data_IF_607473020948
#
_entry.id   IF_607473020948
#
_cell.length_a   1.000
_cell.length_b   1.000
_cell.length_c   1.000
_cell.angle_alpha   90.00
_cell.angle_beta   90.00
_cell.angle_gamma   90.00
#
_symmetry.space_group_name_H-M   'P 1'
#
loop_
_entity.id
_entity.type
_entity.pdbx_description
1 polymer ?
#
# COMPACT_ATOMS: atom_id res chain seq x y z
N UNK A 1 21.06 28.41 5.35
CA UNK A 1 21.77 28.04 4.24
C UNK A 1 21.41 26.76 3.72
N UNK A 2 21.74 25.73 4.52
CA UNK A 2 21.39 24.38 4.12
C UNK A 2 20.27 23.59 4.10
N UNK A 3 19.10 24.68 4.75
CA UNK A 3 17.69 24.12 3.58
C UNK A 3 17.46 24.81 3.07
N UNK A 4 17.91 25.94 2.58
CA UNK A 4 17.78 26.59 1.48
C UNK A 4 18.23 25.99 0.55
N UNK A 5 19.23 24.96 0.49
CA UNK A 5 19.88 24.58 -0.61
C UNK A 5 18.88 23.22 -1.05
N UNK A 6 18.29 22.39 0.08
CA UNK A 6 17.56 21.39 0.07
C UNK A 6 16.14 21.52 -0.44
N UNK A 7 15.20 23.06 -0.03
CA UNK A 7 14.27 23.17 -0.89
C UNK A 7 14.62 23.54 -1.96
N UNK A 8 15.51 24.23 -2.77
CA UNK A 8 15.87 24.51 -4.05
C UNK A 8 16.02 23.10 -5.20
N UNK A 9 16.83 22.12 -4.25
CA UNK A 9 17.46 20.30 -5.08
C UNK A 9 15.87 19.76 -5.54
N UNK A 10 14.53 20.08 -3.95
CA UNK A 10 13.84 19.08 -4.41
C UNK A 10 12.56 19.72 -5.49
N UNK A 11 12.54 21.21 -5.58
CA UNK A 11 11.44 22.07 -6.59
C UNK A 11 12.52 22.00 -8.06
N UNK A 12 13.83 21.56 -8.00
CA UNK A 12 14.57 21.24 -9.53
C UNK A 12 13.83 19.73 -9.33
N UNK A 13 14.31 19.07 -8.50
CA UNK A 13 13.44 17.44 -9.05
C UNK A 13 11.92 17.41 -9.34
N UNK A 14 11.00 18.36 -8.73
CA UNK A 14 9.57 18.14 -8.87
C UNK A 14 9.32 18.78 -10.59
N UNK A 15 10.21 19.88 -10.61
CA UNK A 15 9.86 20.52 -11.97
C UNK A 15 10.51 19.61 -13.00
N UNK A 16 11.47 18.28 -13.08
CA UNK A 16 12.21 17.43 -13.73
C UNK A 16 11.10 16.21 -13.91
N UNK A 17 10.57 15.89 -13.06
CA UNK A 17 9.64 14.90 -12.87
C UNK A 17 8.06 15.39 -13.67
N UNK A 18 7.61 16.84 -13.42
CA UNK A 18 6.21 16.99 -13.96
C UNK A 18 7.08 17.50 -15.38
N UNK A 19 8.13 17.68 -15.59
CA UNK A 19 8.50 17.41 -17.45
C UNK A 19 8.32 16.29 -18.00
N UNK A 20 8.71 15.02 -16.64
CA UNK A 20 8.94 13.91 -17.58
C UNK A 20 7.32 13.38 -17.67
N UNK A 21 6.71 13.54 -16.90
CA UNK A 21 4.85 13.14 -17.23
C UNK A 21 4.34 13.99 -18.38
N UNK A 22 4.52 15.50 -18.69
CA UNK A 22 4.22 16.32 -19.78
C UNK A 22 4.48 15.71 -20.83
N UNK A 23 5.84 15.13 -21.36
CA UNK A 23 6.38 14.19 -21.96
C UNK A 23 5.99 13.06 -22.44
N UNK A 24 5.78 12.10 -21.39
CA UNK A 24 4.92 10.93 -21.25
C UNK A 24 3.49 11.17 -21.41
N UNK A 25 2.75 11.86 -21.21
CA UNK A 25 1.77 12.08 -21.52
C UNK A 25 0.73 12.62 -22.80
N UNK A 26 1.80 14.09 -23.10
CA UNK A 26 1.47 14.26 -24.29
C UNK A 26 1.12 13.51 -25.48
N UNK A 27 1.42 12.38 -25.31
CA UNK A 27 1.13 10.92 -26.57
C UNK A 27 0.09 10.28 -25.79
N UNK A 28 -0.65 10.30 -24.88
CA UNK A 28 -1.54 9.37 -24.48
C UNK A 28 -3.13 9.62 -24.98
N UNK A 29 -3.80 9.01 -25.53
CA UNK A 29 -5.06 8.89 -25.58
C UNK A 29 -5.88 7.92 -24.64
N UNK A 30 -7.45 9.09 -24.84
CA UNK A 30 -7.93 8.73 -23.47
C UNK A 30 -8.36 7.23 -22.85
N UNK A 31 -8.45 6.35 -23.65
CA UNK A 31 -8.41 4.88 -23.94
C UNK A 31 -7.41 4.15 -22.87
N UNK A 32 -6.24 4.91 -23.27
CA UNK A 32 -4.97 4.24 -21.74
C UNK A 32 -4.90 4.70 -20.95
N UNK A 33 -5.35 6.05 -20.75
CA UNK A 33 -5.55 6.21 -19.01
C UNK A 33 -6.69 5.02 -18.07
N UNK A 34 -7.45 4.57 -18.76
CA UNK A 34 -8.74 3.67 -18.09
C UNK A 34 -8.33 2.15 -17.76
N UNK A 35 -6.98 1.87 -18.34
CA UNK A 35 -6.21 0.06 -18.65
C UNK A 35 -6.11 0.27 -16.99
N UNK A 36 -6.12 -0.74 -16.14
CA UNK A 36 -5.53 -1.54 -15.02
C UNK A 36 -3.70 -1.14 -14.92
N UNK A 37 -3.07 -0.57 -14.19
CA UNK A 37 -1.68 -0.43 -14.09
C UNK A 37 -0.99 0.45 -14.92
N UNK A 38 -2.03 1.36 -15.60
CA UNK A 38 -1.23 2.26 -16.60
C UNK A 38 -0.47 3.64 -15.71
N UNK A 39 -1.32 4.14 -14.65
CA UNK A 39 -0.85 5.02 -14.06
C UNK A 39 0.49 4.54 -13.47
N UNK A 40 0.79 3.52 -13.26
CA UNK A 40 2.27 2.80 -12.58
C UNK A 40 3.38 2.42 -13.55
N UNK A 41 3.08 2.19 -14.65
CA UNK A 41 4.08 2.01 -15.50
C UNK A 41 4.39 3.23 -15.98
N UNK A 42 3.52 4.37 -16.27
CA UNK A 42 3.68 5.68 -16.70
C UNK A 42 4.63 6.32 -15.36
N UNK A 43 4.44 5.93 -14.38
CA UNK A 43 5.07 6.63 -13.03
C UNK A 43 6.33 5.63 -13.12
N UNK A 44 6.74 4.80 -13.42
CA UNK A 44 7.71 4.24 -13.73
C UNK A 44 9.13 4.80 -14.65
N UNK A 45 8.22 4.88 -15.89
CA UNK A 45 8.75 5.24 -16.65
C UNK A 45 9.50 6.55 -16.52
N UNK A 46 8.20 7.96 -16.00
CA UNK A 46 8.63 9.17 -16.17
C UNK A 46 10.01 8.74 -14.25
N UNK A 47 10.21 8.56 -13.22
CA UNK A 47 10.95 7.74 -12.39
C UNK A 47 12.41 7.60 -13.20
N UNK A 48 12.36 6.45 -14.39
CA UNK A 48 13.41 6.52 -14.94
C UNK A 48 14.12 7.47 -15.78
N UNK A 49 13.54 7.98 -15.69
CA UNK A 49 13.79 9.55 -16.67
C UNK A 49 14.78 10.62 -15.81
N UNK A 50 14.58 10.23 -14.83
CA UNK A 50 15.34 11.22 -14.24
C UNK A 50 16.59 11.11 -14.18
N UNK A 51 17.20 9.82 -14.40
CA UNK A 51 18.91 9.59 -14.44
C UNK A 51 19.73 10.66 -15.06
N UNK A 52 18.90 11.19 -16.61
CA UNK A 52 19.69 12.44 -16.56
C UNK A 52 19.84 13.87 -16.22
N UNK A 53 18.79 13.71 -15.15
CA UNK A 53 19.05 14.91 -14.12
C UNK A 53 19.91 14.86 -13.29
N UNK A 54 20.41 13.86 -12.98
CA UNK A 54 21.80 13.42 -11.91
C UNK A 54 22.50 13.82 -11.80
N UNK A 55 23.34 14.09 -13.03
CA UNK A 55 24.35 14.51 -13.55
C UNK A 55 24.46 16.36 -14.32
N UNK A 56 22.97 16.69 -14.23
CA UNK A 56 23.26 17.82 -14.39
C UNK A 56 23.57 18.65 -13.54
N UNK A 57 24.53 19.76 -14.08
CA UNK A 57 24.97 20.79 -13.15
C UNK A 57 23.85 22.06 -12.43
N UNK A 58 23.25 21.93 -11.07
CA UNK A 58 22.66 22.91 -11.43
C UNK A 58 22.99 24.77 -11.07
N UNK A 59 22.93 25.65 -11.27
CA UNK A 59 22.91 26.59 -11.23
C UNK A 59 22.68 27.48 -9.43
N UNK A 60 22.03 26.61 -8.77
CA UNK A 60 21.26 26.99 -7.71
C UNK A 60 21.77 25.99 -6.66
N UNK A 61 22.66 24.94 -7.06
CA UNK A 61 23.34 24.03 -6.13
C UNK A 61 24.86 24.54 -6.38
N UNK A 62 25.00 25.70 -6.92
CA UNK A 62 26.51 26.18 -7.09
C UNK A 62 27.60 25.75 -8.18
N UNK A 63 26.79 25.04 -8.83
CA UNK A 63 27.34 24.35 -10.51
C UNK A 63 27.42 22.65 -9.95
N UNK A 64 26.54 22.13 -8.87
CA UNK A 64 26.93 21.04 -8.56
C UNK A 64 26.01 19.94 -9.44
N UNK A 65 26.27 18.88 -9.43
CA UNK A 65 24.90 18.07 -10.13
C UNK A 65 23.82 17.68 -9.12
N UNK A 66 23.19 17.23 -9.04
CA UNK A 66 21.78 16.19 -7.89
C UNK A 66 23.37 15.69 -6.92
N UNK A 67 23.89 14.79 -7.72
CA UNK A 67 24.47 13.09 -7.83
C UNK A 67 25.31 14.19 -6.38
N UNK A 68 26.37 14.94 -6.84
CA UNK A 68 27.37 15.48 -6.25
C UNK A 68 27.00 16.07 -5.14
N UNK A 69 26.18 16.56 -5.24
CA UNK A 69 25.57 17.55 -4.29
C UNK A 69 24.58 16.62 -2.87
N UNK A 70 23.91 15.52 -3.35
CA UNK A 70 23.66 14.40 -2.31
C UNK A 70 24.81 13.82 -1.77
N UNK A 71 26.09 13.61 -2.59
CA UNK A 71 27.26 12.96 -1.84
C UNK A 71 27.50 13.41 -0.52
N UNK A 72 27.83 15.05 -0.57
CA UNK A 72 28.41 15.47 0.24
C UNK A 72 27.41 15.24 1.58
N UNK A 73 26.48 15.09 1.66
CA UNK A 73 25.73 14.61 2.78
C UNK A 73 25.78 13.39 3.61
N UNK A 74 26.55 13.40 4.15
CA UNK A 74 27.37 12.53 5.19
C UNK A 74 27.46 11.78 6.38
N UNK A 75 26.77 12.95 7.22
CA UNK A 75 26.63 12.53 8.39
C UNK A 75 24.52 11.82 8.44
N UNK A 76 25.29 11.05 9.51
CA UNK A 76 23.40 10.47 9.61
C UNK A 76 22.16 11.36 9.96
N UNK A 77 23.20 12.58 10.66
CA UNK A 77 21.93 13.75 11.05
C UNK A 77 21.65 14.32 9.85
N UNK A 78 22.45 14.82 9.27
CA UNK A 78 22.01 15.86 7.76
C UNK A 78 21.23 15.07 6.93
N UNK A 79 21.58 13.66 6.45
CA UNK A 79 20.81 12.69 5.81
C UNK A 79 19.21 12.55 6.28
N UNK A 80 18.88 12.67 7.36
CA UNK A 80 17.95 11.86 8.17
C UNK A 80 17.38 13.85 7.80
N UNK A 81 17.84 15.05 8.15
CA UNK A 81 16.99 15.89 8.26
C UNK A 81 17.06 16.51 6.29
N UNK A 82 17.47 16.05 5.41
CA UNK A 82 17.62 15.78 3.93
C UNK A 82 16.38 15.42 4.44
N UNK A 83 16.63 13.97 4.06
CA UNK A 83 15.15 13.06 4.12
C UNK A 83 13.93 13.69 4.77
N UNK A 84 13.64 13.80 5.92
CA UNK A 84 12.32 14.90 6.41
C UNK A 84 11.43 15.96 5.20
N UNK A 85 12.74 16.96 4.56
CA UNK A 85 12.50 17.68 3.58
C UNK A 85 11.73 17.09 2.60
N UNK A 86 12.76 15.81 2.02
CA UNK A 86 12.13 15.19 1.17
C UNK A 86 10.90 14.62 1.04
N UNK A 87 10.47 13.85 2.47
CA UNK A 87 9.37 13.52 2.38
C UNK A 87 8.11 13.92 2.47
N UNK A 88 8.47 15.34 2.53
CA UNK A 88 7.15 16.63 2.30
C UNK A 88 7.03 17.30 1.13
N UNK A 89 8.19 17.27 0.72
CA UNK A 89 8.66 18.45 -0.77
C UNK A 89 8.59 17.13 -2.10
N UNK A 90 8.81 16.19 -1.92
CA UNK A 90 8.74 15.54 -3.19
C UNK A 90 7.28 14.89 -3.68
N UNK A 91 6.95 15.22 -4.60
CA UNK A 91 5.63 15.07 -5.39
C UNK A 91 5.08 13.43 -5.61
N UNK A 92 6.51 12.60 -5.78
CA UNK A 92 6.19 11.20 -5.70
C UNK A 92 7.05 10.40 -4.66
N UNK A 93 8.33 9.42 -5.44
CA UNK A 93 9.07 8.96 -4.32
C UNK A 93 10.21 9.59 -4.22
N UNK A 94 11.30 9.32 -2.88
CA UNK A 94 12.11 10.14 -2.52
C UNK A 94 13.17 9.26 -4.00
N UNK A 95 14.28 10.83 -4.24
CA UNK A 95 15.09 10.23 -5.56
C UNK A 95 15.93 9.10 -4.85
N UNK A 96 16.22 8.80 -6.68
CA UNK A 96 17.05 7.15 -5.72
C UNK A 96 18.34 7.58 -5.46
N UNK A 97 18.89 8.71 -5.59
CA UNK A 97 20.34 9.06 -5.51
C UNK A 97 20.21 9.59 -3.61
N UNK A 98 19.56 10.14 -2.75
CA UNK A 98 19.16 10.20 -1.81
C UNK A 98 18.82 8.67 -1.03
N UNK A 99 17.98 7.85 -1.52
CA UNK A 99 17.84 6.22 -1.05
C UNK A 99 18.88 5.84 -0.69
N UNK A 100 19.67 5.62 -2.13
CA UNK A 100 20.94 4.71 -2.19
C UNK A 100 22.00 5.74 -1.34
N UNK A 101 22.21 7.21 -0.84
CA UNK A 101 23.49 7.72 0.27
C UNK A 101 23.07 6.94 1.46
N UNK A 102 21.36 7.41 1.55
CA UNK A 102 21.11 6.70 2.86
C UNK A 102 21.17 5.23 3.61
N UNK A 103 21.05 4.73 2.24
CA UNK A 103 21.54 3.32 2.35
C UNK A 103 22.40 2.52 2.54
N UNK A 104 23.85 3.30 2.16
CA UNK A 104 25.30 3.43 2.72
C UNK A 104 25.33 3.01 4.03
N UNK A 105 24.06 3.78 5.01
CA UNK A 105 24.00 4.13 6.25
C UNK A 105 22.97 3.34 7.23
N UNK A 106 22.00 2.68 6.06
CA UNK A 106 21.41 1.97 7.21
C UNK A 106 21.02 1.33 8.33
N UNK A 107 22.54 0.47 8.69
CA UNK A 107 22.38 0.35 10.21
C UNK A 107 22.05 1.20 11.44
N UNK A 108 22.60 2.54 10.73
CA UNK A 108 22.55 3.80 11.62
C UNK A 108 21.53 4.92 11.76
N UNK A 109 20.70 4.70 10.22
CA UNK A 109 19.54 4.66 10.08
C UNK A 109 18.14 4.54 10.53
N UNK A 110 18.16 3.35 10.52
CA UNK A 110 16.82 2.36 10.28
C UNK A 110 16.30 2.09 11.98
N UNK A 111 17.02 2.80 13.10
CA UNK A 111 16.18 2.90 14.49
C UNK A 111 16.10 3.98 14.24
N UNK A 112 16.39 5.15 13.66
CA UNK A 112 16.43 6.64 14.04
C UNK A 112 14.52 6.62 12.81
N UNK A 113 14.75 6.08 11.08
CA UNK A 113 13.59 6.56 10.67
C UNK A 113 12.08 5.02 11.43
N UNK A 114 13.00 4.06 12.26
CA UNK A 114 11.27 3.11 12.98
C UNK A 114 10.88 4.36 14.05
N UNK A 115 11.69 4.98 14.61
CA UNK A 115 10.98 6.07 15.20
C UNK A 115 10.33 7.28 15.20
N UNK A 116 10.71 7.80 13.80
CA UNK A 116 10.19 8.49 13.09
C UNK A 116 8.68 8.14 12.81
N UNK A 117 8.33 6.78 12.03
CA UNK A 117 7.20 6.12 12.00
C UNK A 117 6.64 6.37 13.61
N UNK A 118 7.20 5.97 14.37
CA UNK A 118 6.58 5.27 15.47
C UNK A 118 6.02 6.65 16.46
N UNK A 119 6.55 7.88 15.96
CA UNK A 119 6.43 8.89 16.78
C UNK A 119 5.22 9.76 16.56
N UNK A 120 4.24 9.37 15.98
CA UNK A 120 3.22 10.11 14.97
C UNK A 120 1.67 9.01 15.30
N UNK A 121 0.94 10.09 15.61
CA UNK A 121 -0.32 9.86 15.51
C UNK A 121 -0.84 8.53 14.30
N UNK A 122 -1.58 7.43 14.94
CA UNK A 122 -1.52 6.57 13.84
C UNK A 122 -3.22 6.29 13.73
N UNK A 123 -4.37 7.67 14.74
CA UNK A 123 -5.35 7.66 14.28
C UNK A 123 -5.91 8.43 12.93
N UNK A 124 -6.91 7.98 12.33
CA UNK A 124 -7.53 9.12 10.96
C UNK A 124 -7.72 10.09 11.03
N UNK A 125 -7.45 10.57 9.95
CA UNK A 125 -7.29 12.11 9.74
C UNK A 125 -7.69 12.20 8.50
N UNK A 126 -8.59 13.61 8.27
CA UNK A 126 -9.13 14.29 6.72
C UNK A 126 -7.63 14.25 5.88
N UNK A 127 -6.66 14.89 7.03
CA UNK A 127 -5.35 15.13 5.66
C UNK A 127 -4.32 14.18 6.65
N UNK A 128 -3.31 13.95 5.66
CA UNK A 128 -1.81 13.76 6.19
C UNK A 128 -1.14 15.19 6.45
N UNK A 129 -0.68 15.20 7.89
CA UNK A 129 0.24 16.00 8.40
C UNK A 129 1.67 15.88 8.18
N UNK A 130 2.36 16.67 8.22
CA UNK A 130 3.96 16.69 7.54
C UNK A 130 4.78 15.30 8.30
N UNK A 131 4.70 15.25 9.49
CA UNK A 131 4.81 13.90 10.53
C UNK A 131 4.17 12.49 9.72
N UNK A 132 2.79 12.63 9.58
CA UNK A 132 3.03 11.72 9.17
C UNK A 132 3.29 10.90 8.01
N UNK A 133 3.38 12.13 6.98
CA UNK A 133 3.85 11.91 5.15
C UNK A 133 5.24 11.75 5.70
N UNK A 134 6.04 11.93 6.78
CA UNK A 134 7.70 11.90 7.09
C UNK A 134 7.54 10.18 7.75
N UNK A 135 6.44 9.83 8.39
CA UNK A 135 6.54 8.53 9.14
C UNK A 135 6.28 7.53 7.71
N UNK A 136 5.27 7.85 6.70
CA UNK A 136 4.84 6.91 6.14
C UNK A 136 6.13 6.99 5.35
N UNK A 137 6.61 7.69 4.23
CA UNK A 137 7.89 7.46 3.49
C UNK A 137 9.19 6.93 4.63
N UNK A 138 9.30 6.89 6.20
CA UNK A 138 9.93 6.22 6.71
C UNK A 138 9.66 4.55 6.81
N UNK A 139 8.57 4.19 6.69
CA UNK A 139 8.03 3.00 6.60
C UNK A 139 8.11 2.28 5.50
N UNK A 140 8.40 2.88 4.26
CA UNK A 140 8.46 2.66 2.93
C UNK A 140 9.88 2.43 2.81
N UNK A 141 10.80 3.54 3.33
CA UNK A 141 12.26 3.08 3.21
C UNK A 141 12.71 2.21 4.22
N UNK A 142 12.28 1.87 5.25
CA UNK A 142 12.58 0.02 6.04
C UNK A 142 12.13 -0.74 5.16
N UNK A 143 10.91 -0.39 4.65
CA UNK A 143 10.55 -1.83 3.29
C UNK A 143 11.53 -1.97 2.32
N UNK A 144 11.95 -1.26 1.89
CA UNK A 144 12.76 -1.64 0.42
C UNK A 144 14.50 -1.65 1.16
N UNK A 145 14.33 -1.32 2.09
CA UNK A 145 16.17 -2.18 2.98
C UNK A 145 15.74 -3.48 3.78
N UNK A 146 14.46 -3.78 3.56
CA UNK A 146 14.31 -5.46 3.80
C UNK A 146 14.46 -5.34 5.21
N UNK A 147 14.21 -4.16 6.20
CA UNK A 147 13.86 -4.25 7.31
C UNK A 147 12.74 -5.00 8.22
N UNK A 148 12.54 -5.96 8.06
CA UNK A 148 11.45 -6.84 8.24
C UNK A 148 11.20 -7.49 10.02
N UNK A 149 12.31 -6.97 10.91
CA UNK A 149 12.06 -6.74 12.21
C UNK A 149 11.20 -5.52 12.58
N UNK A 150 11.21 -4.42 11.71
CA UNK A 150 10.72 -2.29 11.90
C UNK A 150 9.17 -2.75 11.92
N UNK A 151 8.81 -4.20 11.17
CA UNK A 151 7.41 -3.97 10.89
C UNK A 151 6.20 -4.28 12.41
N UNK A 152 7.20 -5.03 13.43
CA UNK A 152 6.15 -6.20 14.47
C UNK A 152 6.11 -4.23 15.03
N UNK A 153 6.75 -3.57 15.92
CA UNK A 153 6.58 -2.55 16.38
C UNK A 153 5.53 -1.55 15.70
N UNK A 154 5.68 -1.07 14.30
CA UNK A 154 4.91 -0.81 13.21
C UNK A 154 3.09 -1.00 13.46
N UNK A 155 3.29 -2.41 13.15
CA UNK A 155 1.64 -2.57 13.28
C UNK A 155 1.33 -2.88 14.86
N UNK A 156 1.83 -2.72 16.08
CA UNK A 156 1.39 -2.67 17.31
C UNK A 156 1.05 -1.42 17.31
N UNK A 157 1.43 0.15 16.97
CA UNK A 157 0.79 1.29 16.85
C UNK A 157 -0.40 1.36 15.57
N UNK A 158 -0.25 0.60 14.65
CA UNK A 158 -1.49 0.62 13.69
C UNK A 158 -2.71 -0.34 14.08
N UNK A 159 -2.36 -1.42 14.69
CA UNK A 159 -4.03 -2.05 15.30
C UNK A 159 -4.17 -1.67 16.89
N UNK A 160 -3.75 -0.09 17.24
CA UNK A 160 -4.50 0.50 18.74
C UNK A 160 -5.21 0.97 18.33
N UNK A 161 -5.19 2.23 17.22
CA UNK A 161 -6.30 3.18 16.88
C UNK A 161 -7.79 2.31 16.88
N UNK A 162 -9.26 3.34 16.83
CA UNK A 162 -10.43 2.76 16.28
C UNK A 162 -10.52 2.46 14.81
N UNK A 163 -10.14 3.57 14.16
CA UNK A 163 -10.06 3.43 12.85
C UNK A 163 -7.98 4.22 12.25
N UNK A 164 -7.75 3.91 11.74
CA UNK A 164 -6.08 3.89 11.22
C UNK A 164 -5.88 4.76 10.17
N UNK A 165 -5.32 5.19 9.92
CA UNK A 165 -4.67 6.24 9.44
C UNK A 165 -4.03 6.04 7.82
N UNK A 166 -5.05 6.30 6.94
CA UNK A 166 -5.15 4.95 5.82
C UNK A 166 -3.64 5.68 4.81
N UNK A 167 -3.31 7.05 5.00
CA UNK A 167 -1.77 7.06 4.87
C UNK A 167 -0.35 6.35 5.20
N UNK A 168 -1.07 6.05 5.92
CA UNK A 168 0.33 4.59 7.33
C UNK A 168 -0.17 3.61 6.30
N UNK A 169 -1.79 3.25 6.68
CA UNK A 169 -2.07 1.95 5.81
C UNK A 169 -1.15 1.70 4.46
N UNK A 170 -1.37 2.83 3.82
CA UNK A 170 -0.72 2.24 2.33
C UNK A 170 0.71 2.15 2.47
N UNK A 171 1.29 2.77 3.19
CA UNK A 171 3.00 2.42 3.55
C UNK A 171 3.54 1.04 3.72
N UNK A 172 2.74 0.64 5.12
CA UNK A 172 2.77 -0.37 5.50
C UNK A 172 2.46 -1.50 4.84
N UNK A 173 1.47 -1.41 3.55
CA UNK A 173 0.71 -2.33 2.71
C UNK A 173 2.09 -2.57 1.96
N UNK A 174 2.80 -1.12 1.11
CA UNK A 174 3.88 -1.28 0.54
C UNK A 174 5.35 -2.06 0.97
N UNK A 175 5.56 -2.19 2.00
CA UNK A 175 6.25 -2.06 3.44
C UNK A 175 6.28 -4.05 3.21
N UNK A 176 5.22 -4.35 3.42
CA UNK A 176 4.33 -5.58 3.08
C UNK A 176 4.60 -6.53 1.75
N UNK A 177 4.70 -5.62 0.25
CA UNK A 177 4.59 -5.72 -0.55
C UNK A 177 5.93 -6.22 -1.05
N UNK A 178 7.24 -5.60 -1.04
CA UNK A 178 8.36 -5.55 -0.92
C UNK A 178 8.80 -6.47 0.19
N UNK A 179 8.71 -6.97 0.69
CA UNK A 179 8.82 -8.38 1.88
C UNK A 179 8.29 -9.38 2.10
N UNK A 180 7.16 -9.48 0.87
CA UNK A 180 6.23 -10.30 0.69
C UNK A 180 6.22 -12.05 1.76
N UNK A 181 7.57 -12.67 1.21
CA UNK A 181 7.27 -13.85 2.06
C UNK A 181 7.91 -13.71 3.68
N UNK A 182 8.70 -12.80 4.11
CA UNK A 182 9.47 -12.22 5.87
C UNK A 182 8.52 -12.11 6.38
N UNK A 183 6.91 -11.48 5.67
CA UNK A 183 6.10 -10.65 6.86
C UNK A 183 5.01 -11.74 6.72
N UNK A 184 4.64 -12.57 6.30
CA UNK A 184 3.39 -13.38 6.09
C UNK A 184 3.01 -14.19 7.73
N UNK A 185 4.07 -14.63 8.38
CA UNK A 185 4.23 -15.21 9.48
C UNK A 185 3.68 -14.26 10.78
N UNK A 186 4.00 -13.33 11.15
CA UNK A 186 3.90 -12.16 11.64
C UNK A 186 1.61 -11.78 10.81
N UNK A 187 1.85 -11.41 9.67
CA UNK A 187 0.25 -11.21 9.33
C UNK A 187 -0.73 -12.25 10.01
N UNK A 188 -0.32 -13.42 9.65
CA UNK A 188 -1.52 -14.90 9.78
C UNK A 188 -1.61 -14.67 11.47
N UNK A 189 -0.40 -14.46 12.28
CA UNK A 189 -0.35 -14.87 13.78
C UNK A 189 -1.14 -13.48 14.10
N UNK A 190 -1.34 -12.34 13.94
CA UNK A 190 -2.58 -11.34 14.27
C UNK A 190 -3.36 -11.54 13.87
N UNK A 191 -3.44 -12.20 12.60
CA UNK A 191 -5.20 -12.84 12.15
C UNK A 191 -6.05 -13.54 12.68
N UNK A 192 -5.11 -14.85 13.26
CA UNK A 192 -5.48 -15.55 14.05
C UNK A 192 -5.80 -15.63 15.06
N UNK A 193 -4.74 -14.38 15.74
CA UNK A 193 -5.29 -14.06 17.31
C UNK A 193 -6.57 -13.75 17.23
N UNK A 194 -6.90 -12.87 16.41
CA UNK A 194 -8.68 -12.26 16.00
C UNK A 194 -9.01 -13.29 15.80
N UNK A 195 -9.42 -14.08 15.34
CA UNK A 195 -10.02 -15.22 14.77
C UNK A 195 -10.39 -16.36 15.94
N UNK A 196 -9.34 -16.51 16.96
CA UNK A 196 -9.33 -17.73 17.94
C UNK A 196 -10.10 -16.62 18.89
N UNK A 197 -10.19 -15.47 19.21
CA UNK A 197 -10.94 -14.74 20.51
C UNK A 197 -9.79 -14.08 21.39
N UNK A 198 -8.88 -14.54 20.74
CA UNK A 198 -7.47 -13.81 22.15
C UNK A 198 -7.06 -12.96 21.90
N UNK A 199 -7.60 -12.02 21.14
CA UNK A 199 -7.97 -10.26 20.63
C UNK A 199 -9.77 -9.95 19.63
N UNK A 200 -9.83 -9.05 20.58
CA UNK A 200 -11.44 -8.51 19.54
C UNK A 200 -10.62 -7.62 17.78
N UNK A 201 -11.59 -8.34 16.85
CA UNK A 201 -11.62 -7.86 15.87
C UNK A 201 -11.43 -5.92 15.90
N UNK A 202 -10.62 -5.61 14.83
CA UNK A 202 -10.70 -3.95 14.57
C UNK A 202 -10.32 -3.96 12.97
N UNK A 203 -10.76 -2.16 13.16
CA UNK A 203 -10.99 -2.15 11.58
C UNK A 203 -9.11 -2.20 11.02
N UNK A 204 -8.21 -2.13 12.08
CA UNK A 204 -6.84 -2.50 10.95
C UNK A 204 -6.83 -3.45 10.68
N UNK A 205 -7.70 -4.94 10.84
CA UNK A 205 -7.78 -6.42 10.96
C UNK A 205 -8.01 -6.46 9.55
N UNK A 206 -9.08 -5.95 8.63
CA UNK A 206 -9.00 -5.12 7.79
C UNK A 206 -8.23 -5.09 6.43
N UNK A 207 -7.34 -3.89 6.94
CA UNK A 207 -6.05 -4.07 6.12
C UNK A 207 -5.31 -5.34 6.24
N UNK A 208 -4.79 -5.65 7.44
CA UNK A 208 -3.77 -6.70 7.92
C UNK A 208 -4.28 -7.88 6.62
N UNK A 209 -5.41 -8.36 6.59
CA UNK A 209 -6.24 -8.95 5.32
C UNK A 209 -5.85 -8.81 4.29
N UNK A 210 -6.05 -7.61 3.66
CA UNK A 210 -5.09 -7.11 2.03
C UNK A 210 -3.95 -7.25 1.69
N UNK A 211 -3.21 -6.79 3.25
CA UNK A 211 -1.48 -6.85 3.02
C UNK A 211 -1.21 -8.45 2.93
N UNK A 212 -2.14 -9.31 4.22
CA UNK A 212 -2.07 -11.03 3.81
C UNK A 212 -1.91 -11.53 2.20
N UNK A 213 -3.40 -10.99 1.62
CA UNK A 213 -3.23 -11.22 0.54
C UNK A 213 -2.76 -10.85 -0.95
N UNK A 214 -2.23 -9.65 -0.65
CA UNK A 214 -1.43 -9.24 -1.78
C UNK A 214 0.23 -9.51 -1.46
N UNK A 215 0.60 -9.89 -0.12
CA UNK A 215 1.77 -10.49 0.08
C UNK A 215 2.04 -12.11 -0.43
N UNK A 216 0.76 -12.67 -0.20
CA UNK A 216 0.91 -14.02 -0.20
C UNK A 216 0.82 -14.34 -2.06
N UNK A 217 -0.06 -13.71 -3.03
CA UNK A 217 -0.06 -13.51 -4.31
C UNK A 217 1.72 -13.40 -4.61
N UNK A 218 2.20 -12.86 -4.17
CA UNK A 218 3.96 -12.07 -4.31
C UNK A 218 4.34 -13.32 -4.25
N UNK A 219 4.33 -14.12 -2.94
CA UNK A 219 4.96 -15.24 -2.38
C UNK A 219 5.00 -16.44 -2.75
N UNK A 220 3.53 -16.67 -3.21
CA UNK A 220 2.75 -18.01 -3.80
C UNK A 220 2.82 -18.92 -2.82
N UNK A 221 3.00 -18.33 -1.27
CA UNK A 221 2.52 -19.00 -0.21
C UNK A 221 1.00 -19.34 -0.02
N UNK A 222 0.92 -20.45 0.81
CA UNK A 222 -0.87 -20.91 1.10
C UNK A 222 -1.38 -20.54 2.33
N UNK A 223 -1.98 -19.38 2.00
CA UNK A 223 -2.77 -18.35 3.18
C UNK A 223 -4.36 -19.01 3.08
N UNK A 224 -4.73 -19.61 2.26
CA UNK A 224 -5.96 -19.75 2.13
C UNK A 224 -6.47 -20.57 3.55
N UNK A 225 -6.03 -21.25 4.18
CA UNK A 225 -7.05 -21.54 6.14
C UNK A 225 -7.12 -20.18 6.72
N UNK A 226 -6.02 -19.37 6.57
CA UNK A 226 -6.35 -17.97 7.24
C UNK A 226 -7.15 -17.06 7.00
N UNK A 227 -7.54 -17.28 5.62
CA UNK A 227 -8.01 -15.94 5.25
C UNK A 227 -10.15 -16.87 5.07
N UNK A 228 -9.77 -18.03 5.33
CA UNK A 228 -11.13 -18.98 5.38
C UNK A 228 -11.37 -18.69 6.97
N UNK A 229 -10.70 -19.07 7.98
CA UNK A 229 -10.62 -18.34 9.30
C UNK A 229 -11.34 -16.91 9.45
N UNK A 230 -10.42 -15.94 9.41
CA UNK A 230 -11.10 -14.53 9.15
C UNK A 230 -12.34 -14.55 8.44
N UNK A 231 -12.98 -15.12 7.35
CA UNK A 231 -14.71 -14.79 6.70
C UNK A 231 -15.35 -14.99 7.61
N UNK A 232 -15.02 -16.57 8.09
CA UNK A 232 -16.04 -17.11 8.71
C UNK A 232 -15.82 -16.11 10.47
N UNK A 233 -15.33 -15.41 10.71
CA UNK A 233 -15.09 -15.11 12.44
C UNK A 233 -15.40 -13.49 12.61
N UNK A 234 -14.64 -12.92 11.61
CA UNK A 234 -15.03 -11.88 11.22
C UNK A 234 -16.32 -10.54 11.44
N UNK A 235 -16.31 -10.24 12.55
CA UNK A 235 -18.06 -8.75 12.55
C UNK A 235 -18.17 -8.28 10.67
N UNK A 236 -17.80 -7.83 10.43
CA UNK A 236 -17.75 -7.37 8.95
C UNK A 236 -17.21 -8.11 8.11
N UNK A 237 -17.83 -8.65 6.83
CA UNK A 237 -17.54 -9.64 6.13
C UNK A 237 -16.67 -9.61 4.92
N UNK A 238 -17.12 -8.24 4.13
CA UNK A 238 -17.18 -7.82 2.76
C UNK A 238 -15.46 -7.94 2.54
N UNK A 239 -14.77 -7.28 3.25
CA UNK A 239 -13.57 -7.11 2.54
C UNK A 239 -13.11 -8.30 2.72
N UNK A 240 -13.20 -9.39 3.61
CA UNK A 240 -12.99 -10.73 3.66
C UNK A 240 -13.42 -11.09 2.49
N UNK A 241 -14.34 -11.33 2.22
CA UNK A 241 -15.20 -12.02 0.92
C UNK A 241 -14.53 -11.67 -0.60
N UNK A 242 -14.27 -10.21 -0.95
CA UNK A 242 -13.12 -9.43 -1.47
C UNK A 242 -11.69 -10.09 -1.76
N UNK A 243 -11.14 -10.14 -0.23
CA UNK A 243 -9.98 -10.85 0.01
C UNK A 243 -9.48 -12.53 -0.85
N UNK A 244 -10.92 -13.37 -0.38
CA UNK A 244 -10.96 -14.61 -1.05
C UNK A 244 -10.75 -14.66 -2.50
N UNK A 245 -11.90 -13.45 -2.93
CA UNK A 245 -11.94 -13.58 -4.81
C UNK A 245 -10.53 -12.94 -5.50
N UNK A 246 -9.68 -12.05 -4.30
CA UNK A 246 -8.82 -11.48 -5.09
C UNK A 246 -7.16 -12.36 -5.05
N UNK A 247 -7.49 -13.29 -3.81
CA UNK A 247 -6.48 -14.63 -3.33
C UNK A 247 -6.36 -15.17 -4.71
N UNK A 248 -7.07 -15.65 -5.48
CA UNK A 248 -7.45 -16.15 -6.98
C UNK A 248 -7.35 -18.12 -6.67
N UNK A 249 -7.92 -18.47 -5.29
CA UNK A 249 -7.70 -19.84 -4.98
C UNK A 249 -9.16 -20.44 -5.13
N UNK A 250 -9.26 -21.51 -5.94
CA UNK A 250 -10.93 -21.83 -6.46
C UNK A 250 -11.53 -22.43 -5.14
N UNK A 251 -10.60 -22.92 -3.77
CA UNK A 251 -11.67 -23.04 -2.52
C UNK A 251 -12.52 -21.76 -2.34
N UNK A 252 -12.52 -21.01 -2.77
CA UNK A 252 -12.86 -19.63 -2.08
C UNK A 252 -14.49 -19.69 -2.85
N UNK A 253 -14.47 -20.32 -4.15
CA UNK A 253 -15.77 -20.77 -4.28
C UNK A 253 -17.09 -21.04 -3.82
N UNK A 254 -16.40 -22.53 -3.41
CA UNK A 254 -17.35 -23.51 -2.28
C UNK A 254 -17.67 -23.27 -1.20
N UNK A 255 -16.96 -22.00 -0.28
CA UNK A 255 -16.90 -21.23 0.70
C UNK A 255 -17.54 -20.27 0.75
N UNK A 256 -17.75 -19.41 -0.13
CA UNK A 256 -18.74 -18.17 -0.56
C UNK A 256 -20.22 -18.64 -0.77
N UNK A 257 -20.13 -19.62 -1.87
CA UNK A 257 -21.48 -20.32 -2.05
C UNK A 257 -22.30 -20.26 -1.07
N UNK A 258 -21.25 -21.54 0.06
CA UNK A 258 -22.09 -22.22 1.00
C UNK A 258 -22.38 -21.15 2.08
N UNK A 259 -22.00 -20.50 2.57
CA UNK A 259 -22.12 -19.29 2.95
C UNK A 259 -23.33 -18.28 2.07
N UNK A 260 -23.81 -18.09 0.75
CA UNK A 260 -24.91 -17.21 0.94
C UNK A 260 -25.79 -18.28 0.70
N UNK A 261 -26.17 -19.16 0.18
CA UNK A 261 -26.97 -19.95 0.85
C UNK A 261 -27.62 -20.50 1.94
N UNK A 262 -26.75 -20.32 3.07
CA UNK A 262 -26.87 -20.44 4.45
C UNK A 262 -27.55 -19.03 5.12
N UNK A 263 -27.20 -18.07 4.78
CA UNK A 263 -27.35 -17.37 5.22
C UNK A 263 -27.94 -16.24 3.89
N UNK A 264 -29.12 -16.12 3.13
CA UNK A 264 -29.05 -15.58 2.07
C UNK A 264 -30.76 -14.95 2.77
N UNK A 265 -31.28 -14.93 3.69
CA UNK A 265 -32.35 -14.55 4.56
C UNK A 265 -31.74 -13.25 5.56
N UNK A 266 -30.32 -13.34 5.58
CA UNK A 266 -30.06 -12.30 6.80
C UNK A 266 -28.72 -11.93 6.28
N UNK A 267 -28.04 -12.05 5.12
CA UNK A 267 -26.87 -11.35 4.15
C UNK A 267 -27.52 -9.95 3.69
N UNK A 268 -26.21 -8.86 4.14
CA UNK A 268 -26.30 -7.59 3.64
C UNK A 268 -26.30 -7.69 2.18
N UNK A 269 -27.09 -6.42 1.06
CA UNK A 269 -26.90 -6.44 0.37
C UNK A 269 -25.27 -6.27 -0.64
N UNK A 270 -24.53 -5.65 0.75
CA UNK A 270 -23.15 -5.26 0.12
C UNK A 270 -22.53 -6.78 0.12
N UNK A 271 -22.46 -7.25 1.17
CA UNK A 271 -21.60 -8.85 0.88
C UNK A 271 -21.89 -9.91 0.46
N UNK A 272 -23.50 -9.91 -0.43
CA UNK A 272 -23.53 -10.48 -1.12
C UNK A 272 -23.19 -10.37 -2.45
N UNK A 273 -23.42 -8.97 -2.87
CA UNK A 273 -22.57 -8.27 -4.33
C UNK A 273 -21.20 -8.82 -3.89
N UNK A 274 -20.77 -8.79 -2.95
CA UNK A 274 -19.06 -8.59 -2.85
C UNK A 274 -18.77 -10.23 -3.60
N UNK A 275 -19.73 -11.20 -2.73
CA UNK A 275 -19.56 -12.35 -2.77
C UNK A 275 -19.52 -12.92 -4.06
N UNK A 276 -20.98 -12.23 -4.73
CA UNK A 276 -21.08 -12.91 -6.19
C UNK A 276 -20.25 -12.41 -7.33
N UNK A 277 -19.45 -10.94 -7.06
CA UNK A 277 -18.20 -10.72 -7.74
C UNK A 277 -17.13 -11.33 -7.51
N UNK A 278 -16.42 -11.83 -6.31
CA UNK A 278 -15.51 -12.89 -6.15
C UNK A 278 -15.92 -14.25 -6.35
N UNK A 279 -16.85 -14.90 -6.75
CA UNK A 279 -17.04 -16.07 -6.59
C UNK A 279 -16.51 -15.56 -8.50
N UNK A 280 -17.37 -15.09 -9.34
CA UNK A 280 -17.47 -14.75 -10.70
C UNK A 280 -15.74 -14.43 -11.13
N UNK A 281 -15.20 -13.88 -10.51
CA UNK A 281 -13.71 -13.35 -10.75
C UNK A 281 -12.56 -14.76 -10.65
N UNK A 282 -13.35 -15.77 -9.31
CA UNK A 282 -12.46 -17.26 -9.12
C UNK A 282 -13.07 -18.30 -10.32
N UNK A 283 -13.79 -17.91 -11.16
CA UNK A 283 -14.44 -18.95 -12.23
C UNK A 283 -15.77 -19.18 -11.99
N UNK A 284 -16.34 -19.48 -10.58
CA UNK A 284 -18.04 -20.07 -10.27
C UNK A 284 -18.75 -19.23 -10.63
N UNK A 285 -19.88 -20.43 -10.68
CA UNK A 285 -21.25 -20.15 -11.39
C UNK A 285 -21.91 -19.21 -10.37
N UNK A 286 -22.68 -18.22 -10.69
CA UNK A 286 -23.79 -17.74 -9.71
C UNK A 286 -25.12 -17.35 -9.88
N UNK A 287 -25.49 -18.51 -10.73
CA UNK A 287 -27.14 -18.12 -11.72
C UNK A 287 -28.04 -19.22 -10.71
N UNK A 288 -27.90 -20.35 -9.99
CA UNK A 288 -28.09 -21.01 -9.14
C UNK A 288 -28.29 -20.93 -7.96
N UNK A 289 -27.95 -19.56 -7.32
CA UNK A 289 -27.93 -18.97 -5.96
C UNK A 289 -29.32 -18.45 -5.75
N UNK A 290 -29.37 -18.38 -4.31
CA UNK A 290 -30.77 -17.41 -3.87
C UNK A 290 -30.44 -15.63 -4.44
N UNK A 291 -31.53 -15.07 -4.91
CA UNK A 291 -31.60 -14.00 -4.93
C UNK A 291 -32.41 -13.16 -4.15
N UNK A 292 -31.90 -12.91 -2.85
CA UNK A 292 -32.68 -12.44 -1.74
C UNK A 292 -33.05 -11.21 -1.91
N UNK A 293 -32.52 -10.18 -2.86
CA UNK A 293 -33.16 -8.57 -3.58
C UNK A 293 -33.92 -8.85 -4.46
N UNK A 294 -34.12 -9.84 -5.31
CA UNK A 294 -34.52 -9.78 -6.62
C UNK A 294 -34.51 -9.02 -7.83
N UNK A 295 -33.09 -9.12 -7.70
CA UNK A 295 -32.30 -7.64 -8.48
C UNK A 295 -32.46 -8.31 -9.59
N UNK A 296 -32.11 -10.10 -10.13
CA UNK A 296 -32.05 -10.50 -11.01
C UNK A 296 -33.05 -10.98 -11.87
N UNK A 297 -34.57 -11.00 -11.41
CA UNK A 297 -36.15 -11.15 -11.66
C UNK A 297 -36.38 -9.83 -12.72
N UNK A 298 -35.50 -8.92 -12.31
CA UNK A 298 -36.27 -7.59 -13.08
C UNK A 298 -35.71 -7.37 -14.46
N UNK A 299 -34.59 -8.09 -15.08
CA UNK A 299 -34.29 -8.08 -16.37
C UNK A 299 -35.14 -8.86 -17.37
N UNK A 300 -35.72 -9.62 -16.95
CA UNK A 300 -36.24 -10.68 -17.95
C UNK A 300 -37.85 -9.98 -17.95
N UNK A 301 -38.29 -8.74 -18.23
CA UNK A 301 -39.38 -8.12 -17.97
C UNK A 301 -39.13 -6.93 -18.85
N UNK A 302 -38.51 -6.89 -19.64
CA UNK A 302 -38.59 -5.60 -21.21
C UNK A 302 -38.74 -6.74 -23.03
N UNK A 303 -40.31 -7.11 -22.93
CA UNK A 303 -40.40 -7.15 -23.83
C UNK A 303 -40.27 -6.44 -25.03
N UNK A 304 -39.69 -6.99 -26.15
CA UNK A 304 -38.97 -6.69 -27.27
C UNK A 304 -40.19 -5.68 -27.92
#
# INVERSE_FOLDING_TARGET
MQQTYYDQFFQSYNQHLAQAFDRLTGQVEEEQLSQPGFYEQLRNTAMNSLRDWYDEPLPELNQLSPADFVSQVETPADLLDFFKIAAVACDEELPDILKQQMGKQAPDLSPRLLQLACDVPYMAAETASEPVQTAAAAIRLLGEWGRVSALEPLLDRFVNPAAPHEYLADALHEFCRQNAQAVLPLLQRRLLEASSGKRDWKTADEYLLIFLTDAAKISSTDVFDTLRSCFKKMPQKVIAAVCLGDYGDGRGVALLRSYIERHHQDIDRQLYYEALSSIKRLGGQTNDLPDPFHDFDSRTSQPS
#
